data_IF_139461023213
#
_entry.id   IF_139461023213
#
_cell.length_a   1.000
_cell.length_b   1.000
_cell.length_c   1.000
_cell.angle_alpha   90.00
_cell.angle_beta   90.00
_cell.angle_gamma   90.00
#
_symmetry.space_group_name_H-M   'P 1'
#
loop_
_entity.id
_entity.type
_entity.pdbx_description
1 polymer ?
#
# COMPACT_ATOMS: atom_id res chain seq x y z
N UNK A 1 38.72 13.17 4.66
CA UNK A 1 37.97 14.11 5.35
C UNK A 1 37.06 14.36 3.83
N UNK A 2 35.53 13.28 3.78
CA UNK A 2 35.18 14.08 2.31
C UNK A 2 33.91 14.25 2.45
N UNK A 3 33.70 15.00 1.25
CA UNK A 3 33.14 16.05 1.63
C UNK A 3 31.20 15.47 1.53
N UNK A 4 30.94 14.12 1.39
CA UNK A 4 29.74 13.85 0.92
C UNK A 4 29.06 13.84 2.29
N UNK A 5 29.09 14.29 3.44
CA UNK A 5 28.37 14.42 4.69
C UNK A 5 26.57 15.57 4.53
N UNK A 6 27.39 16.40 3.21
CA UNK A 6 26.49 17.78 3.57
C UNK A 6 25.21 17.33 1.97
N UNK A 7 25.11 16.46 1.55
CA UNK A 7 24.66 16.46 0.63
C UNK A 7 23.21 15.98 0.71
N UNK A 8 22.00 16.49 0.95
CA UNK A 8 20.64 16.26 1.05
C UNK A 8 20.18 15.49 -0.49
N UNK A 9 18.73 14.83 -0.21
CA UNK A 9 18.59 13.95 -1.15
C UNK A 9 17.00 14.22 -0.95
N UNK A 10 16.30 14.76 -2.03
CA UNK A 10 14.70 14.69 -1.53
C UNK A 10 14.11 13.26 -2.17
N UNK A 11 13.23 12.86 -1.69
CA UNK A 11 12.47 11.49 -1.89
C UNK A 11 11.18 11.89 -1.62
N UNK A 12 10.82 11.31 -2.70
CA UNK A 12 9.68 10.45 -2.83
C UNK A 12 8.77 9.22 -2.48
N UNK A 13 8.19 8.49 -1.84
CA UNK A 13 7.38 7.58 -1.60
C UNK A 13 5.79 7.15 -1.90
N UNK A 14 4.80 6.92 -2.91
CA UNK A 14 3.57 7.07 -2.72
C UNK A 14 3.01 5.88 -1.99
N UNK A 15 1.66 6.25 -1.92
CA UNK A 15 1.19 5.16 -0.70
C UNK A 15 0.54 3.79 -1.90
N UNK A 16 0.14 2.93 -1.86
CA UNK A 16 -0.31 2.01 -2.59
C UNK A 16 -1.97 2.03 -2.71
N UNK A 17 -2.49 1.29 -3.39
CA UNK A 17 -3.85 0.83 -3.19
C UNK A 17 -3.38 -0.49 -4.10
N UNK A 18 -4.52 -1.51 -4.01
CA UNK A 18 -4.69 -2.84 -4.35
C UNK A 18 -5.90 -3.38 -5.13
N UNK A 19 -5.78 -3.08 -6.32
CA UNK A 19 -7.16 -2.90 -7.33
C UNK A 19 -8.22 -4.23 -7.57
N UNK A 20 -7.23 -5.27 -7.60
CA UNK A 20 -7.81 -6.62 -7.43
C UNK A 20 -6.86 -7.37 -6.39
N UNK A 21 -7.00 -8.63 -5.80
CA UNK A 21 -5.96 -9.75 -4.73
C UNK A 21 -5.88 -9.57 -3.78
N UNK A 22 -6.97 -9.19 -3.54
CA UNK A 22 -6.39 -8.84 -1.41
C UNK A 22 -5.87 -10.06 -0.80
N UNK A 23 -5.31 -10.46 0.30
CA UNK A 23 -5.46 -11.21 0.82
C UNK A 23 -4.56 -12.66 0.08
N UNK A 24 -4.53 -12.55 -0.84
CA UNK A 24 -3.67 -13.87 -1.78
C UNK A 24 -2.42 -14.20 -1.82
N UNK A 25 -1.37 -12.55 -1.61
CA UNK A 25 0.15 -12.98 -1.30
C UNK A 25 0.33 -13.86 -0.11
N UNK A 26 -0.42 -13.53 1.36
CA UNK A 26 -0.35 -14.63 2.40
C UNK A 26 -0.78 -15.61 1.85
N UNK A 27 -2.25 -16.09 1.81
CA UNK A 27 -2.26 -17.39 0.94
C UNK A 27 -1.70 -17.98 0.23
N UNK A 28 -0.83 -17.68 -0.17
CA UNK A 28 -0.19 -18.13 -1.29
C UNK A 28 1.36 -18.74 -0.30
N UNK A 29 1.51 -18.49 1.27
CA UNK A 29 2.67 -19.28 1.77
C UNK A 29 2.52 -20.33 2.18
N UNK A 30 0.89 -20.74 1.78
CA UNK A 30 0.20 -21.85 2.33
C UNK A 30 0.47 -23.68 1.40
N UNK A 31 1.24 -22.46 -0.13
CA UNK A 31 1.19 -23.23 -1.20
C UNK A 31 0.31 -24.22 -1.84
N UNK A 32 -1.37 -23.82 -1.53
CA UNK A 32 -2.32 -24.58 -2.30
C UNK A 32 -2.62 -23.68 -3.11
N UNK A 33 -2.42 -22.43 -3.69
CA UNK A 33 -2.60 -22.05 -5.45
C UNK A 33 -1.72 -20.48 -4.92
N UNK A 34 -0.97 -20.63 -5.91
CA UNK A 34 -0.91 -19.25 -6.33
C UNK A 34 -1.20 -17.54 -6.09
N UNK A 35 -0.80 -16.87 -5.20
CA UNK A 35 -1.19 -15.14 -4.95
C UNK A 35 -0.90 -14.55 -6.04
N UNK A 36 -1.77 -13.67 -6.58
CA UNK A 36 -1.91 -12.64 -7.38
C UNK A 36 -2.35 -11.85 -6.94
N UNK A 37 -1.93 -10.32 -7.43
CA UNK A 37 -2.09 -8.93 -6.83
C UNK A 37 -1.93 -8.05 -7.62
N UNK A 38 -3.07 -7.06 -8.17
CA UNK A 38 -2.79 -6.30 -8.80
C UNK A 38 -2.53 -4.76 -8.39
N UNK A 39 -2.03 -3.92 -8.39
CA UNK A 39 -1.50 -3.09 -7.58
C UNK A 39 -1.09 -1.48 -8.01
N UNK A 40 -1.46 -0.90 -7.75
CA UNK A 40 -1.16 0.61 -8.40
C UNK A 40 -0.60 1.85 -7.16
N UNK A 41 -0.04 2.44 -7.08
CA UNK A 41 0.79 3.89 -6.28
C UNK A 41 -0.47 4.70 -6.51
N UNK A 42 -0.73 5.30 -5.06
CA UNK A 42 -1.59 6.82 -4.96
C UNK A 42 -0.85 8.03 -5.30
N UNK A 43 -1.65 8.71 -5.62
CA UNK A 43 -1.42 10.60 -5.75
C UNK A 43 -0.02 11.24 -4.72
N UNK A 44 -1.01 10.57 -3.23
CA UNK A 44 -0.60 10.83 -2.36
C UNK A 44 0.24 9.94 -1.56
N UNK A 45 1.45 10.71 -0.39
CA UNK A 45 2.69 9.67 0.13
C UNK A 45 3.24 9.89 1.42
N UNK A 46 4.91 10.00 1.08
CA UNK A 46 5.49 10.16 1.96
C UNK A 46 6.63 11.28 1.19
N UNK A 47 7.32 12.42 1.63
CA UNK A 47 8.47 12.98 1.40
C UNK A 47 9.23 13.62 2.52
N UNK A 48 10.09 13.26 1.98
CA UNK A 48 11.39 13.35 2.96
C UNK A 48 12.49 13.91 2.30
N UNK A 49 13.35 14.47 3.39
CA UNK A 49 14.95 15.22 3.53
C UNK A 49 15.64 13.72 3.95
N UNK A 50 16.51 13.19 3.38
CA UNK A 50 17.48 11.94 3.55
C UNK A 50 19.06 12.93 3.23
N UNK A 51 19.97 12.43 4.58
CA UNK A 51 21.53 12.57 4.58
C UNK A 51 22.31 11.49 5.03
N UNK A 52 23.83 11.55 4.47
CA UNK A 52 24.63 10.02 5.32
C UNK A 52 24.46 10.85 6.63
N UNK A 53 24.29 9.82 7.48
CA UNK A 53 25.02 10.46 9.23
C UNK A 53 25.81 9.39 9.82
N UNK A 54 26.56 9.53 10.95
CA UNK A 54 27.10 8.49 11.78
C UNK A 54 25.97 7.99 12.37
N UNK A 55 25.22 8.07 13.03
CA UNK A 55 23.98 7.47 13.74
C UNK A 55 22.52 7.11 12.57
N UNK A 56 21.73 6.59 13.10
CA UNK A 56 20.82 6.27 12.31
C UNK A 56 19.25 7.39 13.36
N UNK A 57 18.81 8.37 12.46
CA UNK A 57 18.01 9.19 13.22
C UNK A 57 16.78 9.39 11.79
N UNK A 58 15.76 9.41 12.77
CA UNK A 58 14.13 9.54 11.60
C UNK A 58 13.52 10.64 12.90
N UNK A 59 13.25 11.54 11.66
CA UNK A 59 12.35 12.57 12.21
C UNK A 59 11.08 12.88 11.67
N UNK A 60 9.75 13.49 12.07
CA UNK A 60 8.70 13.61 11.72
C UNK A 60 7.55 14.78 12.47
N UNK A 61 6.87 15.39 11.65
CA UNK A 61 6.33 16.22 12.25
C UNK A 61 4.50 15.25 12.31
N UNK A 62 4.04 15.38 13.43
CA UNK A 62 2.57 14.51 13.73
C UNK A 62 1.73 15.02 13.30
N UNK A 63 1.00 14.12 11.93
CA UNK A 63 -0.21 14.86 11.69
C UNK A 63 -1.46 15.12 12.80
N UNK A 64 -2.09 16.60 13.18
CA UNK A 64 -3.31 16.24 13.65
C UNK A 64 -4.37 14.95 13.12
N UNK A 65 -5.47 15.06 14.37
CA UNK A 65 -6.57 14.32 13.94
C UNK A 65 -7.48 14.38 12.52
N UNK A 66 -6.96 15.80 11.84
CA UNK A 66 -7.83 16.12 10.38
C UNK A 66 -6.51 16.11 9.65
N UNK A 67 -5.27 15.30 9.62
CA UNK A 67 -4.45 15.00 8.76
C UNK A 67 -3.43 16.75 8.64
N UNK A 68 -3.40 18.04 9.35
CA UNK A 68 -2.70 18.54 9.18
C UNK A 68 -1.59 19.04 10.37
N UNK A 69 -0.20 19.16 9.50
CA UNK A 69 0.99 19.61 10.46
C UNK A 69 0.69 20.12 11.87
N UNK A 70 0.64 19.33 12.92
CA UNK A 70 0.60 19.42 13.88
C UNK A 70 2.33 20.52 14.47
N UNK A 71 2.65 21.54 15.36
CA UNK A 71 3.86 21.47 15.26
C UNK A 71 4.31 20.82 16.42
N UNK A 72 4.05 19.43 16.46
CA UNK A 72 4.43 18.35 17.59
C UNK A 72 5.36 17.43 16.44
N UNK A 73 6.47 17.67 17.01
CA UNK A 73 7.93 16.51 16.19
C UNK A 73 7.62 15.24 17.40
N UNK A 74 8.57 14.28 16.12
CA UNK A 74 8.64 13.19 16.98
C UNK A 74 9.89 12.67 16.26
N UNK A 75 10.94 11.91 17.05
CA UNK A 75 12.01 11.79 16.62
C UNK A 75 12.72 10.22 17.22
N UNK A 76 13.13 9.81 16.71
CA UNK A 76 14.41 8.82 17.07
C UNK A 76 15.51 9.17 16.32
N UNK A 77 16.17 8.74 17.72
CA UNK A 77 18.17 8.65 16.89
C UNK A 77 18.82 7.18 18.50
N UNK A 78 19.41 6.85 17.21
CA UNK A 78 19.96 5.55 17.65
C UNK A 78 21.32 5.39 17.10
N UNK A 79 22.23 4.60 17.78
CA UNK A 79 23.61 4.30 17.51
C UNK A 79 23.50 3.69 16.11
N UNK A 80 24.53 3.84 15.02
CA UNK A 80 24.61 2.81 13.91
C UNK A 80 25.38 1.95 14.14
N UNK A 81 24.62 0.50 14.52
CA UNK A 81 25.29 -0.86 14.74
C UNK A 81 23.69 -2.10 14.88
N UNK A 82 24.03 -2.93 14.47
CA UNK A 82 22.98 -4.01 14.66
C UNK A 82 22.25 -4.59 15.53
N UNK A 83 22.57 -4.25 16.77
CA UNK A 83 22.33 -4.56 18.35
C UNK A 83 21.44 -3.38 18.61
N UNK A 84 21.44 -2.12 18.11
CA UNK A 84 20.18 -0.69 18.66
C UNK A 84 19.69 -1.26 18.11
N UNK A 85 20.09 -0.84 16.49
CA UNK A 85 18.48 -1.14 15.59
C UNK A 85 17.64 -2.60 15.88
N UNK A 86 17.91 -3.66 16.20
CA UNK A 86 17.37 -4.92 16.44
C UNK A 86 16.61 -4.39 17.47
N UNK A 87 17.01 -3.49 18.38
CA UNK A 87 16.05 -3.42 19.77
C UNK A 87 15.36 -2.55 19.59
N UNK A 88 14.96 -1.76 19.13
CA UNK A 88 14.46 -0.63 18.62
C UNK A 88 13.33 -1.15 17.69
N UNK A 89 13.86 -2.13 16.62
CA UNK A 89 12.60 -2.57 15.79
C UNK A 89 11.87 -3.67 16.14
N UNK A 90 12.22 -4.40 17.91
CA UNK A 90 11.29 -4.91 18.35
C UNK A 90 10.11 -4.21 19.79
N UNK A 91 10.95 -3.47 19.93
CA UNK A 91 10.09 -2.34 20.81
C UNK A 91 8.50 -2.23 20.46
N UNK A 92 7.87 -2.22 20.99
CA UNK A 92 6.55 -2.02 20.72
C UNK A 92 5.70 -0.65 21.49
N UNK A 93 6.64 0.14 21.98
CA UNK A 93 6.63 1.30 22.15
C UNK A 93 7.18 2.39 21.44
N UNK A 94 8.29 2.01 20.25
CA UNK A 94 8.69 2.65 19.68
C UNK A 94 7.79 3.12 18.79
N UNK A 95 7.82 4.22 18.09
CA UNK A 95 6.57 5.05 17.16
C UNK A 95 7.30 4.67 15.90
N UNK A 96 8.81 4.61 15.73
CA UNK A 96 9.62 4.90 14.47
C UNK A 96 10.03 2.57 14.30
N UNK A 97 9.45 2.11 15.46
CA UNK A 97 10.62 0.51 14.84
C UNK A 97 10.27 -0.21 13.64
N UNK A 98 9.16 0.29 12.97
CA UNK A 98 9.22 0.02 10.83
C UNK A 98 10.58 0.49 10.75
N UNK A 99 10.82 1.65 10.79
CA UNK A 99 12.04 2.65 10.47
C UNK A 99 13.42 1.98 10.84
N UNK A 100 13.64 1.17 12.29
CA UNK A 100 14.85 0.87 12.87
C UNK A 100 14.77 -0.70 12.31
N UNK A 101 13.87 -1.65 11.77
CA UNK A 101 13.88 -2.47 10.85
C UNK A 101 14.22 -2.52 9.77
N UNK A 102 14.25 -1.88 8.85
CA UNK A 102 14.69 -1.70 7.84
C UNK A 102 15.99 -1.02 7.66
N UNK A 103 16.54 -0.17 8.83
CA UNK A 103 17.69 0.14 8.88
C UNK A 103 18.80 -0.69 9.46
N UNK A 104 17.88 -2.16 10.40
CA UNK A 104 18.84 -2.81 10.90
C UNK A 104 19.38 -4.01 9.36
N UNK A 105 17.95 -4.28 8.29
CA UNK A 105 18.41 -4.91 7.30
C UNK A 105 19.57 -4.31 6.85
N UNK A 106 19.57 -2.76 6.47
CA UNK A 106 20.42 -2.20 5.37
C UNK A 106 21.97 -2.40 6.13
N UNK A 107 21.83 -2.26 7.69
CA UNK A 107 23.23 -2.62 8.65
C UNK A 107 24.00 -3.31 8.20
N UNK A 108 23.66 -4.36 7.11
CA UNK A 108 24.65 -5.47 6.93
C UNK A 108 24.74 -5.67 5.76
N UNK A 109 24.22 -4.56 4.82
CA UNK A 109 24.39 -4.63 3.26
C UNK A 109 25.95 -4.31 3.16
N UNK A 110 26.53 -4.94 2.24
CA UNK A 110 27.78 -3.98 1.51
C UNK A 110 27.33 -2.89 0.64
N UNK A 111 28.33 -2.11 1.32
CA UNK A 111 28.42 -0.64 0.59
C UNK A 111 27.80 0.36 1.34
N UNK A 112 26.99 -0.06 2.60
CA UNK A 112 26.56 0.75 3.90
C UNK A 112 27.54 1.43 4.39
N UNK A 113 27.82 2.08 4.28
CA UNK A 113 28.93 3.31 4.96
C UNK A 113 28.61 3.47 6.45
N UNK A 114 27.40 4.08 7.38
CA UNK A 114 27.15 4.62 8.02
C UNK A 114 25.43 4.81 8.31
N UNK A 115 25.20 5.20 8.63
CA UNK A 115 23.64 5.57 9.39
C UNK A 115 22.65 6.51 8.46
N UNK A 116 22.24 7.52 8.89
CA UNK A 116 21.18 7.99 7.88
C UNK A 116 20.19 8.93 8.93
N UNK A 117 20.27 9.95 8.15
CA UNK A 117 19.47 11.31 8.80
C UNK A 117 18.13 11.36 7.76
N UNK A 118 16.99 11.34 8.51
CA UNK A 118 15.72 10.96 7.45
C UNK A 118 15.02 11.63 8.47
N UNK A 119 14.54 12.91 7.43
CA UNK A 119 12.94 14.02 7.93
C UNK A 119 12.17 13.82 6.91
N UNK A 120 11.12 13.22 7.49
CA UNK A 120 9.70 13.10 6.56
C UNK A 120 9.22 14.75 6.90
N UNK A 121 8.99 15.20 5.67
CA UNK A 121 8.35 16.72 5.97
C UNK A 121 7.03 17.08 5.12
N UNK A 122 6.40 15.46 4.42
CA UNK A 122 5.40 15.79 4.60
C UNK A 122 4.53 14.79 4.31
N UNK A 123 3.68 14.21 4.64
CA UNK A 123 2.67 13.06 4.83
C UNK A 123 1.23 13.07 4.70
N UNK A 124 0.49 12.72 3.23
CA UNK A 124 -0.67 13.26 2.85
C UNK A 124 -1.33 11.87 2.80
N UNK A 125 -0.57 10.55 2.63
CA UNK A 125 -1.72 9.72 3.20
C UNK A 125 -2.72 9.21 3.86
N UNK A 126 -3.32 8.72 3.98
CA UNK A 126 -4.58 8.45 5.07
C UNK A 126 -4.02 7.34 5.61
N UNK A 127 -3.79 7.70 7.02
CA UNK A 127 -2.58 6.46 8.28
C UNK A 127 -3.59 5.41 8.65
N UNK A 128 -3.20 4.09 8.64
CA UNK A 128 -4.03 2.52 9.03
C UNK A 128 -5.52 2.73 8.58
N UNK A 129 -5.28 3.11 6.82
CA UNK A 129 -6.57 2.76 6.37
C UNK A 129 -6.83 1.55 5.33
N UNK A 130 -5.50 0.95 4.58
CA UNK A 130 -5.45 0.32 3.81
C UNK A 130 -4.90 0.74 2.10
N UNK A 131 -3.81 1.73 2.81
CA UNK A 131 -3.48 2.44 1.63
C UNK A 131 -1.92 2.59 1.97
N UNK A 132 -1.05 1.13 2.67
CA UNK A 132 -0.07 0.92 2.82
C UNK A 132 1.13 1.92 3.57
N UNK A 133 0.05 2.62 4.74
CA UNK A 133 1.72 3.43 5.34
C UNK A 133 2.72 2.83 6.19
N UNK A 134 2.58 1.63 6.54
CA UNK A 134 3.62 0.84 7.15
C UNK A 134 4.47 0.68 5.80
N UNK A 135 4.20 0.12 4.91
CA UNK A 135 5.34 -0.81 3.54
C UNK A 135 5.79 0.57 3.17
N UNK A 136 5.22 1.80 2.70
CA UNK A 136 5.30 3.08 2.11
C UNK A 136 6.89 3.69 3.24
N UNK A 137 6.98 3.73 4.61
CA UNK A 137 7.80 4.44 5.62
C UNK A 137 8.86 3.03 5.45
N UNK A 138 8.60 2.38 4.99
CA UNK A 138 9.76 0.86 5.08
C UNK A 138 10.36 1.12 3.28
N UNK A 139 9.69 1.33 2.88
CA UNK A 139 10.37 1.60 1.56
C UNK A 139 11.17 2.71 1.32
N UNK A 140 10.76 4.22 2.18
CA UNK A 140 11.01 4.98 1.86
C UNK A 140 12.75 5.10 3.02
N UNK A 141 12.89 4.49 4.02
CA UNK A 141 13.70 4.15 4.21
C UNK A 141 14.99 3.44 3.76
N UNK A 142 14.71 2.21 2.89
CA UNK A 142 15.42 1.25 2.26
C UNK A 142 15.85 2.38 0.71
N UNK A 143 15.00 2.99 0.32
CA UNK A 143 15.12 4.06 -0.97
C UNK A 143 16.21 5.20 -0.85
N UNK A 144 16.33 5.79 0.80
CA UNK A 144 16.96 7.00 1.61
C UNK A 144 18.62 6.37 0.88
N UNK A 145 18.57 4.83 1.91
CA UNK A 145 20.21 4.67 2.04
C UNK A 145 20.25 3.77 0.65
N UNK A 146 19.57 3.67 -0.47
CA UNK A 146 20.16 3.44 -1.72
C UNK A 146 20.29 4.44 -2.20
N UNK A 147 19.75 5.47 -2.21
CA UNK A 147 19.99 7.37 -2.98
C UNK A 147 21.49 7.39 -2.20
N UNK A 148 21.58 7.80 -1.16
CA UNK A 148 22.27 8.39 -0.17
C UNK A 148 23.93 7.52 -0.06
N UNK A 149 23.94 5.93 -0.69
CA UNK A 149 25.13 5.20 -0.79
C UNK A 149 25.61 4.80 -2.06
N UNK A 150 24.62 5.20 -2.56
CA UNK A 150 24.15 5.03 -4.61
C UNK A 150 24.88 3.57 -4.19
N UNK A 151 23.97 2.35 -4.16
CA UNK A 151 23.80 1.48 -3.95
C UNK A 151 23.55 0.27 -5.09
N UNK A 152 22.74 1.30 -6.18
CA UNK A 152 22.08 0.81 -7.45
C UNK A 152 21.01 -0.70 -7.10
N UNK A 153 19.93 -0.54 -6.29
CA UNK A 153 19.66 -1.51 -5.71
C UNK A 153 18.22 -2.01 -7.10
N UNK A 154 17.64 -2.92 -7.36
CA UNK A 154 16.61 -2.80 -8.00
C UNK A 154 15.40 -3.10 -7.06
N UNK A 155 14.18 -2.36 -7.74
CA UNK A 155 13.14 -2.30 -6.88
C UNK A 155 12.69 -3.50 -6.10
N UNK A 156 12.33 -4.60 -6.54
CA UNK A 156 12.41 -5.44 -6.12
C UNK A 156 13.23 -6.18 -4.47
N UNK A 157 15.00 -5.63 -4.88
CA UNK A 157 15.27 -5.82 -3.89
C UNK A 157 15.16 -4.99 -2.68
N UNK A 158 14.82 -3.58 -3.06
CA UNK A 158 14.27 -2.42 -1.99
C UNK A 158 12.99 -3.23 -1.14
N UNK A 159 11.81 -3.79 -2.25
CA UNK A 159 10.90 -4.31 -1.68
C UNK A 159 11.19 -5.40 -0.76
N UNK A 160 12.16 -6.09 -0.95
CA UNK A 160 12.71 -7.63 0.20
C UNK A 160 12.90 -7.09 1.73
N UNK A 161 13.72 -5.68 1.09
CA UNK A 161 14.68 -5.07 2.55
C UNK A 161 13.60 -4.33 3.20
N UNK A 162 12.18 -3.47 2.71
CA UNK A 162 11.34 -3.52 3.52
C UNK A 162 10.25 -3.90 4.32
N UNK A 163 9.85 -5.49 3.26
CA UNK A 163 9.39 -6.20 4.21
C UNK A 163 9.79 -6.95 5.23
N UNK A 164 11.43 -7.28 5.11
CA UNK A 164 12.04 -8.09 6.00
C UNK A 164 12.39 -7.27 7.39
N UNK A 165 12.93 -6.23 6.86
CA UNK A 165 12.67 -5.00 7.90
C UNK A 165 11.33 -5.07 8.56
N UNK A 166 10.38 -4.42 8.14
CA UNK A 166 8.41 -4.59 8.63
C UNK A 166 8.10 -6.20 9.50
N UNK A 167 9.01 -6.92 9.02
CA UNK A 167 8.82 -8.33 9.95
C UNK A 167 9.10 -8.46 11.23
N UNK A 168 10.50 -7.82 11.26
CA UNK A 168 10.82 -7.90 12.78
C UNK A 168 10.07 -6.98 13.73
N UNK A 169 9.08 -6.01 13.44
CA UNK A 169 8.12 -5.22 14.21
C UNK A 169 6.69 -6.20 14.45
N UNK A 170 7.07 -7.67 13.71
CA UNK A 170 5.65 -8.67 14.14
C UNK A 170 4.83 -8.75 13.45
N UNK A 171 4.50 -7.29 12.36
CA UNK A 171 3.64 -7.65 11.40
C UNK A 171 3.51 -8.79 10.85
N UNK A 172 2.32 -8.80 10.42
CA UNK A 172 1.46 -10.40 9.51
C UNK A 172 1.42 -9.58 8.01
N UNK A 173 2.05 -8.82 7.85
CA UNK A 173 1.37 -8.32 6.32
C UNK A 173 1.92 -9.18 5.23
N UNK A 174 1.31 -9.44 4.53
CA UNK A 174 2.49 -9.66 3.34
C UNK A 174 2.99 -9.19 2.56
N UNK A 175 3.71 -9.36 1.40
CA UNK A 175 4.91 -9.26 0.75
C UNK A 175 4.24 -7.91 -0.51
N UNK A 176 2.62 -7.83 -0.55
CA UNK A 176 2.20 -6.99 -1.73
C UNK A 176 2.18 -5.55 -1.51
N UNK A 177 2.54 -4.96 0.02
CA UNK A 177 2.60 -3.36 0.17
C UNK A 177 3.57 -2.44 -0.24
N UNK A 178 4.61 -3.61 -0.14
CA UNK A 178 5.97 -3.00 -0.52
C UNK A 178 6.28 -2.31 -2.23
N UNK A 179 5.15 -3.02 -2.57
CA UNK A 179 5.21 -2.55 -4.63
C UNK A 179 5.05 -1.15 -4.73
N UNK A 180 4.43 -0.45 -3.71
CA UNK A 180 4.55 0.96 -3.51
C UNK A 180 5.53 1.82 -4.19
N UNK A 181 6.84 0.52 -4.32
CA UNK A 181 7.89 1.63 -4.91
C UNK A 181 8.10 1.57 -6.35
N UNK A 182 7.06 0.69 -6.75
CA UNK A 182 6.85 1.01 -8.51
C UNK A 182 5.84 2.25 -8.61
N UNK A 183 5.47 2.75 -7.90
CA UNK A 183 4.59 4.67 -7.91
C UNK A 183 3.54 4.33 -9.24
N UNK A 184 3.15 4.74 -9.70
CA UNK A 184 2.51 5.44 -11.04
C UNK A 184 2.36 3.85 -11.97
N UNK A 185 3.24 3.51 -12.23
CA UNK A 185 3.14 2.26 -13.00
C UNK A 185 1.83 0.83 -12.00
N UNK A 186 1.01 0.56 -12.55
CA UNK A 186 0.52 -0.52 -12.34
C UNK A 186 1.15 -1.63 -12.48
N UNK A 187 1.00 -2.80 -11.56
CA UNK A 187 1.82 -3.74 -11.84
C UNK A 187 1.11 -4.75 -10.86
N UNK A 188 1.72 -6.12 -11.99
CA UNK A 188 0.96 -7.64 -11.24
C UNK A 188 1.91 -8.26 -10.36
N UNK A 189 1.62 -8.95 -9.57
CA UNK A 189 2.39 -9.33 -8.64
C UNK A 189 1.96 -11.00 -8.44
N UNK A 190 3.06 -11.80 -8.55
CA UNK A 190 2.66 -13.28 -8.33
C UNK A 190 3.08 -13.46 -7.28
N UNK A 191 2.88 -14.66 -6.31
CA UNK A 191 3.10 -14.99 -5.16
C UNK A 191 3.21 -16.09 -5.32
N UNK A 192 4.30 -16.88 -5.10
CA UNK A 192 4.09 -18.61 -4.74
C UNK A 192 5.21 -18.99 -3.58
N UNK A 193 4.68 -20.19 -2.59
CA UNK A 193 5.07 -20.88 -1.59
C UNK A 193 6.55 -21.22 -2.41
N UNK A 194 7.82 -20.29 -1.02
CA UNK A 194 9.69 -20.67 -1.36
C UNK A 194 9.97 -19.85 -3.09
N UNK A 195 9.23 -19.20 -3.46
CA UNK A 195 9.54 -18.80 -4.86
C UNK A 195 9.89 -17.04 -4.84
N UNK A 196 10.68 -16.20 -5.48
CA UNK A 196 10.71 -14.85 -5.83
C UNK A 196 9.48 -14.18 -5.91
N UNK A 197 9.14 -13.10 -5.46
CA UNK A 197 7.57 -12.65 -6.27
C UNK A 197 8.27 -12.14 -7.89
N UNK A 198 7.40 -13.08 -8.56
CA UNK A 198 7.71 -12.40 -9.76
C UNK A 198 6.24 -10.70 -10.15
N UNK A 199 6.85 -10.19 -10.23
CA UNK A 199 6.58 -8.91 -10.95
C UNK A 199 6.32 -8.27 -12.25
N UNK A 200 5.19 -8.08 -12.94
CA UNK A 200 4.96 -7.72 -14.33
C UNK A 200 3.85 -6.23 -14.19
N UNK A 201 5.24 -4.97 -14.97
CA UNK A 201 4.50 -4.11 -15.11
C UNK A 201 3.59 -4.01 -16.05
N UNK A 202 2.20 -3.36 -16.03
CA UNK A 202 1.29 -3.16 -17.10
C UNK A 202 1.30 -1.37 -17.28
N UNK A 203 1.20 -1.49 -19.17
CA UNK A 203 1.55 -0.25 -19.52
C UNK A 203 -0.03 -0.10 -20.00
N UNK A 204 -1.05 0.82 -19.04
CA UNK A 204 -2.33 0.77 -19.30
C UNK A 204 -2.60 1.37 -20.96
N UNK A 205 -3.66 0.68 -21.65
CA UNK A 205 -3.97 1.57 -23.05
C UNK A 205 -4.55 3.20 -23.10
N UNK A 206 -5.32 3.43 -22.13
CA UNK A 206 -6.26 4.30 -21.50
C UNK A 206 -5.83 4.95 -20.17
N UNK A 207 -6.09 6.05 -20.14
CA UNK A 207 -6.31 6.97 -18.47
C UNK A 207 -7.74 6.05 -18.02
N UNK A 208 -7.91 6.37 -17.16
CA UNK A 208 -8.40 5.68 -16.22
C UNK A 208 -8.98 5.92 -14.59
N UNK A 209 -10.05 7.18 -14.92
CA UNK A 209 -10.76 7.70 -13.87
C UNK A 209 -10.84 7.07 -12.64
N UNK A 210 -10.02 7.33 -10.92
CA UNK A 210 -10.15 6.73 -10.08
C UNK A 210 -10.58 7.58 -8.86
N UNK A 211 -10.91 6.91 -8.03
CA UNK A 211 -11.12 7.74 -6.37
C UNK A 211 -11.28 6.82 -5.01
N UNK A 212 -10.50 6.99 -4.04
CA UNK A 212 -10.38 6.16 -3.23
C UNK A 212 -11.10 6.95 -1.96
N UNK A 213 -11.84 6.55 -0.85
CA UNK A 213 -12.38 7.24 0.26
C UNK A 213 -11.82 6.53 1.42
N UNK A 214 -11.35 7.23 2.46
CA UNK A 214 -11.14 6.44 3.78
C UNK A 214 -12.75 7.12 4.07
N UNK A 215 -13.23 5.70 4.60
CA UNK A 215 -15.00 5.43 5.13
C UNK A 215 -15.12 6.04 6.53
N UNK A 216 -13.69 6.13 7.16
CA UNK A 216 -14.03 7.08 8.56
C UNK A 216 -14.58 5.95 9.53
N UNK A 217 -14.50 4.75 9.26
CA UNK A 217 -14.86 3.65 10.61
C UNK A 217 -13.41 3.13 10.75
N UNK A 218 -13.73 1.75 11.56
CA UNK A 218 -12.56 1.76 12.15
C UNK A 218 -12.81 0.01 11.96
N UNK A 219 -11.79 -0.79 11.87
CA UNK A 219 -11.48 -2.57 11.89
C UNK A 219 -9.87 -2.66 12.66
N UNK A 220 -10.20 -3.61 12.55
CA UNK A 220 -9.04 -4.23 13.39
C UNK A 220 -8.26 -5.29 12.41
N UNK A 221 -6.89 -4.65 11.48
CA UNK A 221 -6.36 -5.27 10.62
C UNK A 221 -5.73 -7.02 10.96
N UNK A 222 -5.30 -6.91 12.52
CA UNK A 222 -4.47 -8.01 12.63
C UNK A 222 -5.63 -9.42 13.37
N UNK A 223 -6.71 -8.98 13.88
CA UNK A 223 -7.69 -9.94 13.66
C UNK A 223 -8.26 -10.23 12.53
N UNK A 224 -8.71 -9.38 11.52
CA UNK A 224 -8.94 -9.68 9.80
C UNK A 224 -7.65 -11.01 9.67
N UNK A 225 -6.37 -10.65 9.82
CA UNK A 225 -5.59 -11.45 9.00
C UNK A 225 -5.54 -12.38 10.11
N UNK A 226 -5.34 -12.65 11.21
CA UNK A 226 -5.77 -13.81 12.26
C UNK A 226 -6.99 -15.13 12.24
N UNK A 227 -7.85 -14.29 11.96
CA UNK A 227 -8.91 -14.81 11.42
C UNK A 227 -9.00 -15.82 9.94
N UNK A 228 -8.65 -15.24 8.78
CA UNK A 228 -8.48 -15.07 7.97
C UNK A 228 -7.55 -16.75 7.49
N UNK A 229 -6.21 -16.32 8.01
CA UNK A 229 -5.41 -17.39 8.71
C UNK A 229 -5.69 -18.69 8.65
N UNK A 230 -6.51 -18.40 9.84
CA UNK A 230 -6.39 -19.48 10.77
C UNK A 230 -7.71 -21.06 10.07
N UNK A 231 -8.71 -19.99 9.25
CA UNK A 231 -10.03 -20.15 8.37
C UNK A 231 -9.49 -21.15 7.16
N UNK A 232 -8.15 -20.66 6.61
CA UNK A 232 -7.81 -21.04 5.35
C UNK A 232 -7.51 -21.90 5.15
N UNK A 233 -6.93 -22.76 5.94
CA UNK A 233 -6.77 -24.40 5.46
C UNK A 233 -7.95 -25.15 5.85
N UNK A 234 -8.95 -25.01 6.49
CA UNK A 234 -10.34 -25.66 6.91
C UNK A 234 -11.03 -24.86 6.04
N UNK A 235 -11.23 -23.38 5.17
CA UNK A 235 -12.32 -23.23 4.31
C UNK A 235 -11.99 -23.51 2.66
N UNK A 236 -13.11 -24.05 1.66
CA UNK A 236 -12.59 -24.32 0.33
C UNK A 236 -13.50 -23.20 -0.19
N UNK A 237 -14.37 -22.46 0.47
CA UNK A 237 -14.63 -21.45 0.02
C UNK A 237 -13.85 -19.73 0.08
N UNK A 238 -13.03 -19.79 0.95
CA UNK A 238 -11.91 -19.36 0.96
C UNK A 238 -10.72 -19.42 0.44
N UNK A 239 -10.28 -20.47 0.32
CA UNK A 239 -9.44 -21.36 -0.86
C UNK A 239 -9.59 -21.17 -2.07
N UNK A 240 -11.11 -20.95 -2.27
CA UNK A 240 -11.72 -20.75 -3.87
C UNK A 240 -11.49 -19.08 -4.37
N UNK A 241 -12.07 -18.70 -2.79
CA UNK A 241 -11.61 -16.82 -3.58
C UNK A 241 -10.68 -16.33 -3.59
N UNK A 242 -9.46 -16.62 -2.88
CA UNK A 242 -8.49 -16.34 -3.05
C UNK A 242 -7.30 -17.06 -3.94
N UNK A 243 -7.82 -18.12 -4.56
CA UNK A 243 -7.18 -18.60 -5.25
C UNK A 243 -7.98 -18.82 -6.45
N UNK A 244 -8.29 -19.77 -6.87
CA UNK A 244 -9.00 -19.72 -8.58
C UNK A 244 -9.91 -18.36 -9.34
N UNK A 245 -11.00 -18.22 -8.17
CA UNK A 245 -11.53 -16.90 -8.25
C UNK A 245 -10.98 -15.34 -8.65
N UNK A 246 -10.22 -15.15 -7.46
CA UNK A 246 -8.68 -14.41 -7.73
C UNK A 246 -8.34 -14.11 -8.82
N UNK A 247 -7.34 -15.39 -9.17
CA UNK A 247 -6.58 -15.37 -10.23
C UNK A 247 -7.88 -15.02 -11.41
N UNK A 248 -8.81 -15.60 -11.92
CA UNK A 248 -9.64 -14.96 -12.87
C UNK A 248 -9.60 -13.58 -13.01
N UNK A 249 -10.45 -13.25 -11.88
CA UNK A 249 -10.28 -11.49 -11.82
C UNK A 249 -9.45 -11.03 -12.21
N UNK A 250 -7.64 -11.34 -11.57
CA UNK A 250 -7.16 -10.43 -11.66
C UNK A 250 -6.59 -10.44 -12.68
N UNK A 251 -6.64 -11.61 -14.06
CA UNK A 251 -6.29 -11.68 -15.15
C UNK A 251 -7.33 -10.95 -15.90
N UNK A 252 -8.53 -10.85 -15.64
CA UNK A 252 -9.21 -10.01 -16.34
C UNK A 252 -9.17 -8.70 -16.08
N UNK A 253 -9.10 -7.90 -15.26
CA UNK A 253 -8.17 -6.70 -14.28
C UNK A 253 -7.13 -6.08 -15.08
N UNK A 254 -6.09 -7.49 -15.30
CA UNK A 254 -5.14 -7.20 -16.16
C UNK A 254 -5.27 -6.97 -17.98
N UNK A 255 -6.28 -7.96 -18.40
CA UNK A 255 -6.69 -7.53 -19.74
C UNK A 255 -7.32 -5.78 -19.77
N UNK A 256 -7.91 -5.50 -18.68
CA UNK A 256 -8.97 -4.45 -18.61
C UNK A 256 -8.31 -3.16 -18.86
N UNK A 257 -7.19 -3.02 -17.86
CA UNK A 257 -5.98 -2.21 -17.88
C UNK A 257 -5.36 -2.46 -19.17
N UNK A 258 -4.95 -3.17 -19.75
CA UNK A 258 -4.05 -2.96 -20.54
C UNK A 258 -5.12 -2.25 -22.44
N UNK A 259 -6.21 -2.57 -22.35
CA UNK A 259 -7.01 -1.82 -22.91
C UNK A 259 -7.25 -0.46 -22.81
N UNK A 260 -7.39 -0.13 -21.46
CA UNK A 260 -7.60 1.21 -20.94
C UNK A 260 -9.30 1.11 -20.71
N UNK A 261 -10.20 -0.29 -20.73
CA UNK A 261 -11.40 -0.45 -19.84
C UNK A 261 -11.78 -0.34 -19.17
N UNK A 262 -11.86 1.06 -18.55
CA UNK A 262 -12.79 1.39 -17.14
C UNK A 262 -13.86 0.79 -16.45
N UNK A 263 -15.03 0.57 -17.88
CA UNK A 263 -16.43 -0.54 -17.48
C UNK A 263 -15.91 -1.58 -17.11
N UNK A 264 -15.45 -1.96 -17.93
CA UNK A 264 -14.45 -3.56 -17.34
C UNK A 264 -14.53 -3.83 -16.05
N UNK A 265 -13.36 -2.97 -15.92
CA UNK A 265 -12.70 -2.87 -14.50
C UNK A 265 -13.85 -2.45 -13.39
N UNK A 266 -14.35 -0.93 -13.65
CA UNK A 266 -15.37 -0.91 -12.59
C UNK A 266 -16.41 -2.24 -12.53
N UNK A 267 -17.00 -3.38 -13.29
CA UNK A 267 -17.47 -4.44 -12.96
C UNK A 267 -16.87 -5.38 -12.84
N UNK A 268 -15.56 -5.61 -13.22
CA UNK A 268 -14.58 -6.51 -12.08
C UNK A 268 -14.58 -6.03 -10.65
N UNK A 269 -14.48 -4.84 -10.44
CA UNK A 269 -14.71 -4.58 -8.55
C UNK A 269 -15.69 -4.91 -7.92
N UNK A 270 -16.84 -4.73 -8.77
CA UNK A 270 -18.31 -5.28 -7.73
C UNK A 270 -18.00 -6.87 -7.93
N UNK A 271 -18.22 -7.22 -8.83
CA UNK A 271 -17.82 -9.48 -9.09
C UNK A 271 -16.89 -9.74 -7.55
N UNK A 272 -15.67 -8.77 -7.59
CA UNK A 272 -14.53 -8.98 -6.43
C UNK A 272 -15.09 -8.71 -5.49
N UNK A 273 -15.97 -7.96 -5.01
CA UNK A 273 -16.76 -7.92 -3.87
C UNK A 273 -17.65 -8.50 -3.22
N UNK A 274 -18.43 -8.82 -4.39
CA UNK A 274 -19.66 -9.80 -4.06
C UNK A 274 -18.59 -11.06 -3.64
N UNK A 275 -17.95 -11.64 -4.60
CA UNK A 275 -16.88 -12.76 -3.89
C UNK A 275 -16.31 -12.82 -2.59
N UNK A 276 -16.18 -11.12 -2.12
CA UNK A 276 -15.54 -10.96 -0.79
C UNK A 276 -16.48 -11.69 0.33
N UNK A 277 -17.56 -10.88 -0.13
CA UNK A 277 -18.98 -10.99 0.85
C UNK A 277 -19.59 -12.17 1.16
N UNK A 278 -19.35 -12.34 0.07
CA UNK A 278 -20.10 -13.81 0.01
C UNK A 278 -19.01 -15.31 0.75
N UNK A 279 -17.59 -15.38 0.56
CA UNK A 279 -16.54 -16.25 0.63
C UNK A 279 -15.38 -15.92 1.84
N UNK A 280 -15.11 -14.89 1.85
CA UNK A 280 -14.37 -14.17 2.45
C UNK A 280 -14.74 -13.37 3.65
N UNK A 281 -15.64 -12.70 3.76
CA UNK A 281 -16.31 -11.39 4.99
C UNK A 281 -16.68 -12.31 5.74
N UNK A 282 -17.07 -13.41 6.04
CA UNK A 282 -18.26 -15.02 6.89
C UNK A 282 -16.74 -15.27 7.74
N UNK A 283 -15.45 -15.31 7.64
CA UNK A 283 -14.74 -15.96 8.46
C UNK A 283 -14.23 -15.20 9.19
N UNK A 284 -14.40 -13.51 9.64
CA UNK A 284 -14.55 -12.60 10.44
C UNK A 284 -15.46 -11.15 10.77
N UNK A 285 -16.64 -11.71 10.73
CA UNK A 285 -17.96 -10.90 10.33
C UNK A 285 -18.03 -10.02 11.39
N UNK A 286 -17.84 -9.31 12.32
CA UNK A 286 -17.75 -8.47 13.12
C UNK A 286 -16.24 -7.90 12.65
N UNK A 287 -15.43 -7.67 11.86
CA UNK A 287 -14.29 -6.85 11.49
C UNK A 287 -14.69 -6.48 9.45
N UNK A 288 -15.54 -7.64 9.18
CA UNK A 288 -16.03 -7.48 7.70
C UNK A 288 -17.47 -7.29 7.27
N UNK A 289 -18.29 -7.61 8.66
CA UNK A 289 -19.85 -6.75 7.69
C UNK A 289 -19.69 -5.19 7.41
N UNK A 290 -18.49 -4.91 7.65
CA UNK A 290 -18.44 -3.13 7.00
C UNK A 290 -19.77 -2.23 6.28
N UNK A 291 -20.17 -2.13 7.36
CA UNK A 291 -21.78 -1.12 7.20
C UNK A 291 -21.39 0.14 6.20
N UNK A 292 -20.66 0.81 6.36
CA UNK A 292 -19.91 2.39 5.93
C UNK A 292 -19.94 1.61 4.77
N UNK A 293 -19.12 0.34 4.36
CA UNK A 293 -18.28 0.01 2.92
C UNK A 293 -19.71 0.14 2.32
N UNK A 294 -20.36 -1.06 2.91
CA UNK A 294 -21.60 -1.50 1.61
C UNK A 294 -22.69 -0.17 1.88
N UNK A 295 -23.08 0.82 2.71
CA UNK A 295 -23.73 2.39 2.76
C UNK A 295 -22.60 2.85 1.21
N UNK A 296 -22.03 3.49 1.10
CA UNK A 296 -21.08 4.04 0.13
C UNK A 296 -21.45 3.25 -1.19
N UNK A 297 -20.92 1.74 -1.58
CA UNK A 297 -20.69 1.08 -2.36
C UNK A 297 -22.61 0.88 -3.33
N UNK A 298 -23.74 1.52 -2.36
CA UNK A 298 -24.99 0.97 -2.83
C UNK A 298 -25.56 2.41 -3.07
N UNK A 299 -24.82 3.82 -2.62
CA UNK A 299 -25.35 4.72 -2.40
C UNK A 299 -25.54 5.25 -4.10
N UNK A 300 -27.29 5.45 -4.48
CA UNK A 300 -27.97 5.80 -5.56
C UNK A 300 -27.35 6.48 -6.33
N UNK A 301 -27.19 7.83 -5.41
CA UNK A 301 -26.83 9.16 -6.62
C UNK A 301 -25.27 8.84 -6.82
N UNK A 302 -24.64 7.75 -6.82
CA UNK A 302 -22.94 7.38 -7.28
C UNK A 302 -23.38 6.58 -8.22
N UNK A 303 -24.38 5.92 -8.88
CA UNK A 303 -24.57 5.10 -9.97
C UNK A 303 -24.58 5.94 -10.98
N UNK A 304 -24.76 6.83 -11.07
CA UNK A 304 -24.62 7.46 -12.62
C UNK A 304 -23.42 8.03 -13.02
N UNK A 305 -22.42 8.28 -11.97
CA UNK A 305 -20.79 8.40 -11.85
C UNK A 305 -19.61 7.55 -12.13
N UNK A 306 -19.95 6.19 -11.73
CA UNK A 306 -19.22 5.30 -11.29
C UNK A 306 -19.78 3.94 -12.41
N UNK A 307 -18.74 3.23 -12.98
CA UNK A 307 -18.61 1.69 -13.32
C UNK A 307 -18.72 0.84 -12.14
N UNK A 308 -18.21 1.02 -11.09
CA UNK A 308 -18.15 0.07 -9.72
C UNK A 308 -17.38 0.55 -8.75
N UNK A 309 -17.36 -0.02 -8.04
CA UNK A 309 -16.20 0.32 -6.09
C UNK A 309 -16.11 -1.45 -5.91
N UNK A 310 -15.06 -1.51 -4.61
CA UNK A 310 -14.91 -2.39 -3.54
C UNK A 310 -13.86 -2.01 -2.77
N UNK A 311 -13.91 -2.30 -1.36
CA UNK A 311 -13.18 -2.48 -0.44
C UNK A 311 -11.67 -2.66 -0.49
N UNK A 312 -10.78 -1.89 -0.12
CA UNK A 312 -9.03 -1.83 -0.55
C UNK A 312 -8.49 -2.21 1.09
N UNK A 313 -7.59 -3.67 0.63
CA UNK A 313 -6.36 -4.14 1.32
C UNK A 313 -7.11 -4.66 2.26
N UNK A 314 -7.15 -4.63 3.51
CA UNK A 314 -7.86 -5.70 4.46
C UNK A 314 -9.33 -5.87 4.65
N UNK A 315 -9.79 -5.26 3.65
CA UNK A 315 -11.37 -4.73 3.81
C UNK A 315 -11.91 -4.12 4.98
N UNK A 316 -13.12 -4.08 5.45
CA UNK A 316 -13.60 -3.67 6.62
C UNK A 316 -13.98 -2.20 6.14
N UNK A 317 -14.77 -1.18 7.30
CA UNK A 317 -14.61 -0.19 6.86
C UNK A 317 -13.76 0.82 6.91
N UNK A 318 -12.97 0.31 6.35
CA UNK A 318 -11.23 1.09 6.26
C UNK A 318 -11.05 2.02 4.84
N UNK A 319 -10.71 1.26 3.78
CA UNK A 319 -10.84 2.38 2.48
C UNK A 319 -12.05 1.29 1.49
N UNK A 320 -12.58 2.75 0.72
CA UNK A 320 -13.62 2.16 -0.75
C UNK A 320 -12.57 2.39 -1.72
N UNK A 321 -12.79 1.95 -2.66
CA UNK A 321 -12.13 2.45 -4.16
C UNK A 321 -13.30 2.64 -5.34
N UNK A 322 -13.62 3.31 -6.47
CA UNK A 322 -13.92 3.42 -7.33
C UNK A 322 -13.58 3.70 -8.32
N UNK A 323 -14.07 2.76 -9.39
CA UNK A 323 -13.77 3.31 -10.85
C UNK A 323 -14.72 4.82 -12.03
N UNK A 324 -14.80 5.67 -11.83
CA UNK A 324 -15.47 6.70 -12.17
C UNK A 324 -15.88 6.29 -14.18
N UNK A 325 -16.58 7.52 -14.54
CA UNK A 325 -16.79 7.27 -16.12
C UNK A 325 -15.81 8.21 -16.44
N UNK A 326 -15.90 9.49 -15.97
CA UNK A 326 -15.05 10.30 -16.53
C UNK A 326 -14.10 11.05 -15.64
N UNK A 327 -13.22 11.82 -15.33
CA UNK A 327 -12.45 12.92 -14.59
C UNK A 327 -13.78 13.99 -13.72
N UNK A 328 -14.13 14.62 -14.27
CA UNK A 328 -15.59 15.38 -14.00
C UNK A 328 -16.62 14.37 -13.13
N UNK A 329 -16.95 13.04 -13.97
CA UNK A 329 -17.90 12.59 -12.74
C UNK A 329 -17.44 11.81 -11.29
N UNK A 330 -15.99 11.73 -11.43
CA UNK A 330 -15.31 11.33 -10.74
C UNK A 330 -15.37 11.88 -9.41
N UNK A 331 -15.30 13.64 -9.50
CA UNK A 331 -15.10 14.83 -9.16
C UNK A 331 -16.76 15.01 -8.37
N UNK A 332 -17.16 14.84 -9.36
CA UNK A 332 -18.66 14.76 -8.64
C UNK A 332 -19.30 14.05 -7.48
N UNK A 333 -18.98 12.35 -8.21
CA UNK A 333 -18.94 11.31 -7.04
C UNK A 333 -18.70 11.47 -5.51
N UNK A 334 -17.04 12.35 -5.56
CA UNK A 334 -16.58 12.31 -4.59
C UNK A 334 -17.37 13.99 -3.84
N UNK A 335 -17.36 14.81 -4.37
CA UNK A 335 -18.78 15.78 -3.69
C UNK A 335 -20.11 15.15 -3.53
N UNK A 336 -21.04 14.31 -3.98
CA UNK A 336 -21.77 13.73 -3.58
C UNK A 336 -21.59 13.12 -2.05
N UNK A 337 -20.06 12.24 -1.93
CA UNK A 337 -19.73 11.66 -0.79
C UNK A 337 -19.68 12.45 0.10
N UNK A 338 -18.94 13.61 -0.30
CA UNK A 338 -18.32 14.71 1.11
C UNK A 338 -19.52 15.79 1.58
N UNK A 339 -20.83 15.27 0.73
CA UNK A 339 -22.04 15.98 1.07
C UNK A 339 -22.81 14.74 2.03
N UNK A 340 -23.10 13.64 1.76
CA UNK A 340 -23.79 12.58 1.96
C UNK A 340 -23.05 11.95 3.82
N UNK A 341 -21.65 11.68 3.58
CA UNK A 341 -20.70 11.31 4.31
C UNK A 341 -19.81 12.66 4.89
N UNK A 342 -19.82 13.63 6.03
CA UNK A 342 -19.09 14.64 5.73
C UNK A 342 -17.59 14.24 6.60
N UNK A 343 -17.68 12.66 7.09
CA UNK A 343 -16.52 12.33 8.01
C UNK A 343 -15.23 11.71 7.19
N UNK A 344 -15.97 10.88 5.81
CA UNK A 344 -15.43 10.52 4.94
C UNK A 344 -14.34 11.58 4.42
N UNK A 345 -13.07 11.26 3.67
CA UNK A 345 -12.12 11.45 2.91
C UNK A 345 -12.13 11.33 1.67
N UNK A 346 -12.18 11.77 0.46
CA UNK A 346 -12.04 11.41 -0.52
C UNK A 346 -10.91 12.23 -1.71
N UNK A 347 -10.02 10.90 -2.00
CA UNK A 347 -8.93 11.47 -2.85
C UNK A 347 -8.89 10.79 -4.48
N UNK A 348 -8.32 11.77 -4.96
CA UNK A 348 -8.81 11.41 -6.35
C UNK A 348 -7.33 10.33 -6.90
N UNK A 349 -7.70 9.69 -8.26
CA UNK A 349 -6.19 8.19 -8.21
C UNK A 349 -6.61 8.51 -9.63
N UNK A 350 -5.52 8.64 -11.00
CA UNK A 350 -5.49 8.30 -12.15
C UNK A 350 -4.27 7.64 -12.18
N UNK A 351 -4.88 6.52 -12.93
CA UNK A 351 -3.95 5.47 -13.81
C UNK A 351 -3.88 5.62 -15.42
N UNK A 352 -2.67 6.33 -15.47
CA UNK A 352 -2.35 6.87 -16.23
C UNK A 352 -2.10 6.19 -17.89
N UNK A 353 -1.79 6.33 -19.41
CA UNK A 353 -1.20 5.95 -20.14
C UNK A 353 0.42 5.49 -20.07
N UNK A 354 0.79 4.49 -20.65
CA UNK A 354 2.42 4.43 -21.12
C UNK A 354 2.76 5.49 -21.80
N UNK A 355 2.14 6.23 -22.72
CA UNK A 355 2.79 7.50 -22.89
C UNK A 355 2.79 9.07 -22.32
N UNK A 356 1.98 8.85 -21.19
CA UNK A 356 2.15 9.94 -20.12
C UNK A 356 3.35 9.60 -19.21
N UNK A 357 3.43 8.42 -18.91
CA UNK A 357 4.90 8.36 -17.82
C UNK A 357 6.20 8.90 -18.11
N UNK A 358 6.60 8.61 -19.25
CA UNK A 358 7.72 9.00 -20.20
C UNK A 358 8.19 10.27 -20.36
N UNK A 359 7.10 11.20 -19.67
CA UNK A 359 8.18 12.62 -19.67
C UNK A 359 8.14 13.36 -18.18
N UNK A 360 7.98 12.62 -17.35
CA UNK A 360 8.41 12.63 -15.87
C UNK A 360 10.03 12.47 -15.03
N UNK A 361 10.40 11.86 -16.41
CA UNK A 361 11.61 11.21 -16.17
C UNK A 361 12.98 11.41 -17.43
N UNK A 362 12.78 12.50 -18.03
CA UNK A 362 13.56 13.03 -18.34
C UNK A 362 14.03 14.59 -18.01
#
# INVERSE_FOLDING_TARGET
MDRTSDKAYELFVPGRICLFGEHSDWAAEFGLHKGHCLVVGTDQGLSAVARAADSFTVETLIPDPLGRTSGRNRQMSCRWDAKTLLAAAKDEDEFFRYCAGVAYEMSTRPGVRGGLDLRITAMDLPLKKGVSSSAAVCILVAKAFDTVYGLGLFPHELMDLAYLGERLTGSQCGRMDQACIYGKTPVLLTFAKGEDIRVEPIFPGGAISMFFVDLAGQKDTVKILNDLRWAYLQSPDLQRALGESNAQIVRQAYHALAVGDAEALGRLMIASQKTFDELVAPHSPEQLASPLLHQVLSLPELAPHIYGGKGVGSQGDGTAQMVARSPSDRDTAMAILRRAMPQMQCFPLTISPAAANGAAHA
#
